data_IF_258683890150
#
_entry.id   IF_258683890150
#
_cell.length_a   1.000
_cell.length_b   1.000
_cell.length_c   1.000
_cell.angle_alpha   90.00
_cell.angle_beta   90.00
_cell.angle_gamma   90.00
#
_symmetry.space_group_name_H-M   'P 1'
#
loop_
_entity.id
_entity.type
_entity.pdbx_description
1 polymer ?
#
# COMPACT_ATOMS: atom_id res chain seq x y z
N UNK A 1 -7.61 -8.33 9.01
CA UNK A 1 -7.21 -8.41 7.70
C UNK A 1 -6.51 -9.92 6.97
N UNK A 2 -6.82 -10.19 5.66
CA UNK A 2 -6.63 -11.66 5.01
C UNK A 2 -4.78 -11.84 4.85
N UNK A 3 -4.84 -12.72 5.66
CA UNK A 3 -2.83 -12.62 5.81
C UNK A 3 -2.50 -13.62 4.80
N UNK A 4 -2.23 -13.03 3.60
CA UNK A 4 -1.66 -13.88 2.17
C UNK A 4 -0.76 -14.63 2.54
N UNK A 5 -0.49 -15.85 2.82
CA UNK A 5 0.52 -16.53 2.69
C UNK A 5 0.94 -17.58 1.56
N UNK A 6 2.14 -16.98 0.15
CA UNK A 6 2.63 -17.25 -0.64
C UNK A 6 3.76 -18.63 0.04
N UNK A 7 2.92 -19.88 0.74
CA UNK A 7 3.24 -21.21 0.92
C UNK A 7 4.29 -22.15 -0.54
N UNK A 8 4.78 -20.98 -1.49
CA UNK A 8 5.13 -21.72 -2.87
C UNK A 8 6.64 -20.95 -2.88
N UNK A 9 7.86 -21.31 -2.47
CA UNK A 9 8.67 -21.77 -3.69
C UNK A 9 8.96 -21.06 -5.17
N UNK A 10 10.21 -19.99 -5.34
CA UNK A 10 10.26 -19.31 -6.71
C UNK A 10 9.26 -19.67 -7.92
N UNK A 11 8.59 -19.18 -7.62
CA UNK A 11 7.28 -19.13 -9.01
C UNK A 11 8.40 -19.89 -10.55
N UNK A 12 7.82 -20.58 -10.33
CA UNK A 12 7.97 -21.49 -12.00
C UNK A 12 8.73 -20.87 -13.28
N UNK A 13 9.62 -20.89 -13.85
CA UNK A 13 10.30 -20.22 -14.83
C UNK A 13 9.42 -20.68 -16.26
N UNK A 14 8.91 -19.64 -16.45
CA UNK A 14 8.00 -19.56 -17.32
C UNK A 14 6.80 -19.50 -17.25
N UNK A 15 5.96 -19.28 -16.28
CA UNK A 15 4.80 -18.90 -15.35
C UNK A 15 4.03 -17.16 -16.28
N UNK A 16 3.73 -16.75 -16.89
CA UNK A 16 2.74 -15.57 -17.24
C UNK A 16 1.89 -15.19 -16.38
N UNK A 17 1.00 -16.24 -15.29
CA UNK A 17 0.17 -15.73 -14.24
C UNK A 17 -0.01 -16.54 -13.22
N UNK A 18 0.06 -16.10 -12.42
CA UNK A 18 -0.04 -16.95 -10.96
C UNK A 18 -1.64 -16.48 -10.41
N UNK A 19 -2.35 -18.33 -10.09
CA UNK A 19 -3.47 -17.77 -9.68
C UNK A 19 -3.16 -17.73 -7.88
N UNK A 20 -3.78 -16.94 -7.33
CA UNK A 20 -3.63 -17.05 -5.71
C UNK A 20 -4.95 -17.70 -4.87
N UNK A 21 -4.35 -18.08 -4.23
CA UNK A 21 -6.04 -19.25 -3.55
C UNK A 21 -5.43 -18.73 -2.03
N UNK A 22 -6.64 -17.81 -1.17
CA UNK A 22 -6.66 -17.48 -0.31
C UNK A 22 -6.39 -19.11 0.99
N UNK A 23 -5.41 -19.48 1.23
CA UNK A 23 -5.07 -20.43 2.05
C UNK A 23 -5.36 -20.33 3.58
N UNK A 24 -5.61 -19.38 4.13
CA UNK A 24 -6.08 -18.84 5.17
C UNK A 24 -6.50 -18.27 5.62
N UNK A 25 -7.74 -17.37 6.19
CA UNK A 25 -7.70 -15.96 7.04
C UNK A 25 -7.75 -16.34 8.32
N UNK A 26 -6.84 -15.36 9.00
CA UNK A 26 -6.83 -15.66 10.28
C UNK A 26 -6.68 -13.98 11.02
N UNK A 27 -7.54 -13.98 12.31
CA UNK A 27 -7.49 -12.64 12.51
C UNK A 27 -6.09 -12.88 13.52
N UNK A 28 -5.63 -11.59 13.17
CA UNK A 28 -4.17 -10.87 13.64
C UNK A 28 -4.87 -9.55 14.86
N UNK A 29 -4.71 -10.09 16.24
CA UNK A 29 -5.17 -8.85 17.17
C UNK A 29 -4.11 -7.98 17.13
N UNK A 30 -3.16 -8.15 16.31
CA UNK A 30 -2.01 -6.51 16.28
C UNK A 30 -2.62 -5.80 14.49
N UNK A 31 -3.05 -6.32 14.36
CA UNK A 31 -3.87 -5.78 13.37
C UNK A 31 -5.04 -4.81 13.40
N UNK A 32 -5.08 -3.51 14.22
CA UNK A 32 -5.44 -2.58 14.26
C UNK A 32 -5.93 -1.81 12.52
N UNK A 33 -7.27 -1.95 12.68
CA UNK A 33 -8.20 -1.20 11.48
C UNK A 33 -8.18 0.71 11.45
N UNK A 34 -6.71 1.23 10.85
CA UNK A 34 -6.90 2.30 10.57
C UNK A 34 -7.78 3.17 10.00
N UNK A 35 -8.28 4.27 10.17
CA UNK A 35 -9.16 5.17 9.23
C UNK A 35 -8.32 6.24 8.85
N UNK A 36 -8.08 5.95 7.17
CA UNK A 36 -7.80 6.86 6.23
C UNK A 36 -8.36 7.43 5.77
N UNK A 37 -8.23 8.68 5.32
CA UNK A 37 -8.84 9.95 4.87
C UNK A 37 -7.85 10.73 4.12
N UNK A 38 -9.17 12.04 3.33
CA UNK A 38 -8.22 12.97 2.44
C UNK A 38 -7.16 12.49 1.81
N UNK A 39 -7.47 11.74 0.97
CA UNK A 39 -6.30 10.78 0.41
C UNK A 39 -5.96 11.75 -1.13
N UNK A 40 -5.00 11.98 -1.55
CA UNK A 40 -4.57 12.73 -2.50
C UNK A 40 -3.35 11.90 -3.30
N UNK A 41 -3.49 12.06 -4.73
CA UNK A 41 -2.55 11.36 -5.18
C UNK A 41 -1.97 12.33 -6.38
N UNK A 42 -0.62 12.56 -6.30
CA UNK A 42 0.08 13.68 -6.72
C UNK A 42 0.85 12.73 -8.02
N UNK A 43 0.20 13.09 -9.36
CA UNK A 43 0.71 12.47 -10.48
C UNK A 43 2.72 12.79 -10.86
N UNK A 44 2.51 13.93 -10.83
CA UNK A 44 3.75 14.12 -10.90
C UNK A 44 5.53 13.70 -10.71
N UNK A 45 5.06 12.07 -11.27
CA UNK A 45 6.46 11.85 -11.37
C UNK A 45 7.22 12.02 -12.86
N UNK A 46 7.10 13.23 -13.41
CA UNK A 46 7.62 13.87 -14.68
C UNK A 46 9.19 13.80 -14.18
N UNK A 47 10.43 13.86 -14.56
CA UNK A 47 11.81 14.04 -14.24
C UNK A 47 12.16 13.48 -13.35
N UNK A 48 12.20 12.31 -12.93
CA UNK A 48 13.00 11.99 -11.63
C UNK A 48 12.43 11.56 -10.23
N UNK A 49 10.85 12.05 -10.29
CA UNK A 49 10.05 12.14 -9.24
C UNK A 49 9.11 11.10 -9.35
N UNK A 50 8.54 10.15 -8.32
CA UNK A 50 7.54 8.87 -8.26
C UNK A 50 6.64 9.56 -7.74
N UNK A 51 5.39 9.14 -7.89
CA UNK A 51 4.29 9.37 -8.16
C UNK A 51 3.90 9.44 -6.22
N UNK A 52 3.19 10.62 -5.71
CA UNK A 52 3.05 10.50 -4.31
C UNK A 52 1.60 10.87 -3.56
N UNK A 53 1.46 9.78 -2.72
CA UNK A 53 0.10 9.34 -1.98
C UNK A 53 0.21 10.37 -0.82
N UNK A 54 -0.56 11.14 -0.53
CA UNK A 54 -0.61 11.95 0.92
C UNK A 54 -2.15 11.53 1.83
N UNK A 55 -2.36 11.75 2.67
CA UNK A 55 -3.51 11.77 2.86
C UNK A 55 -3.25 11.72 4.47
N UNK A 56 -4.47 11.17 5.54
CA UNK A 56 -3.92 11.68 6.62
C UNK A 56 -4.94 10.41 7.59
N UNK A 57 -4.17 9.66 8.47
CA UNK A 57 -4.81 8.57 9.50
C UNK A 57 -5.00 8.81 10.53
N UNK A 58 -5.54 8.05 10.96
CA UNK A 58 -6.57 7.73 12.59
C UNK A 58 -6.37 6.39 13.25
N UNK A 59 -5.57 5.88 13.94
CA UNK A 59 -5.36 4.46 14.90
C UNK A 59 -6.36 4.28 15.56
N UNK A 60 -6.91 3.35 16.09
CA UNK A 60 -7.84 3.08 17.56
C UNK A 60 -7.24 2.86 18.36
N UNK A 61 -6.34 2.71 18.68
CA UNK A 61 -5.77 2.32 19.60
C UNK A 61 -4.34 2.83 20.43
N UNK A 62 -3.27 2.80 21.48
CA UNK A 62 -2.10 3.27 21.87
C UNK A 62 -1.27 3.40 20.63
N UNK A 63 -1.21 2.43 19.77
CA UNK A 63 0.34 2.66 18.73
C UNK A 63 -0.54 3.05 17.27
N UNK A 64 0.33 4.18 17.31
CA UNK A 64 0.27 4.35 15.58
C UNK A 64 1.20 3.39 14.59
N UNK A 65 0.20 3.31 13.43
CA UNK A 65 0.71 2.84 12.45
C UNK A 65 2.36 3.14 12.49
N UNK A 66 3.15 1.65 12.13
CA UNK A 66 4.58 1.41 11.62
C UNK A 66 5.07 1.68 10.27
N UNK A 67 3.91 1.49 9.23
CA UNK A 67 4.20 2.27 8.35
C UNK A 67 2.94 2.03 7.38
N UNK A 68 2.73 2.55 6.05
CA UNK A 68 1.54 2.30 5.47
C UNK A 68 2.35 2.26 3.88
N UNK A 69 0.94 1.47 3.66
CA UNK A 69 1.33 0.44 1.70
C UNK A 69 -0.01 0.90 0.76
N UNK A 70 0.26 1.86 -0.37
CA UNK A 70 -0.61 2.02 -1.01
C UNK A 70 -0.20 0.96 -2.01
N UNK A 71 -1.73 0.14 -2.63
CA UNK A 71 -1.95 -0.69 -4.17
C UNK A 71 -2.33 0.38 -4.86
N UNK A 72 -1.64 0.60 -6.17
CA UNK A 72 -2.71 1.18 -6.79
C UNK A 72 -2.92 0.58 -8.36
N UNK A 73 -3.56 0.69 -9.24
CA UNK A 73 -3.64 1.07 -10.61
C UNK A 73 -3.96 1.31 -11.30
N UNK A 74 -3.56 1.22 -12.84
CA UNK A 74 -4.02 2.14 -13.76
C UNK A 74 -4.87 1.32 -14.30
N UNK A 75 -5.40 2.42 -15.70
CA UNK A 75 -6.28 1.88 -16.71
C UNK A 75 -6.31 0.78 -17.46
N UNK A 76 -5.02 0.12 -17.68
CA UNK A 76 -4.12 -0.80 -18.29
C UNK A 76 -4.34 -2.15 -17.41
N UNK A 77 -4.94 -1.99 -15.86
CA UNK A 77 -5.34 -2.89 -14.90
C UNK A 77 -3.17 -3.25 -14.68
N UNK A 78 -2.14 -2.24 -14.80
CA UNK A 78 -0.92 -2.54 -13.76
C UNK A 78 -1.18 -2.15 -12.59
N UNK A 79 -0.60 -2.98 -11.59
CA UNK A 79 -0.06 -2.77 -10.26
C UNK A 79 0.64 -2.09 -10.32
N UNK A 80 0.89 -1.17 -9.31
CA UNK A 80 1.60 -0.41 -8.29
C UNK A 80 1.57 -0.40 -6.94
N UNK A 81 2.87 -1.01 -6.40
CA UNK A 81 2.69 -0.39 -4.89
C UNK A 81 3.74 0.07 -4.03
N UNK A 82 3.47 0.70 -3.47
CA UNK A 82 4.15 2.16 -2.32
C UNK A 82 4.48 1.84 -1.10
N UNK A 83 4.89 1.83 -0.33
CA UNK A 83 5.49 1.71 0.81
C UNK A 83 5.77 3.05 1.34
N UNK A 84 5.39 3.41 2.61
CA UNK A 84 5.30 5.01 3.08
C UNK A 84 5.41 5.19 4.71
N UNK A 85 5.81 6.06 5.39
CA UNK A 85 5.64 6.20 7.02
C UNK A 85 4.58 7.53 7.17
N UNK A 86 4.09 7.42 8.22
CA UNK A 86 3.71 8.50 8.99
C UNK A 86 4.67 9.12 8.92
N UNK A 87 4.38 10.71 9.05
CA UNK A 87 4.67 11.66 8.88
C UNK A 87 5.65 12.20 10.00
N UNK A 88 4.74 12.00 11.72
CA UNK A 88 5.18 11.16 12.98
C UNK A 88 5.17 10.25 13.60
N UNK A 89 6.42 9.43 13.87
CA UNK A 89 6.34 8.04 13.67
C UNK A 89 5.83 7.66 15.31
N UNK A 90 5.26 6.58 15.29
CA UNK A 90 4.08 6.40 16.59
C UNK A 90 2.63 7.62 16.97
N UNK A 91 2.60 8.20 16.05
CA UNK A 91 1.46 9.10 16.37
C UNK A 91 0.29 8.84 15.99
N UNK A 92 -0.62 8.11 16.67
CA UNK A 92 -2.35 7.93 16.79
C UNK A 92 -2.94 8.48 15.79
N UNK A 93 -2.57 9.90 15.06
CA UNK A 93 -2.98 10.18 14.15
C UNK A 93 -2.12 11.47 13.53
N UNK A 94 -2.20 11.42 11.79
CA UNK A 94 -1.46 12.52 11.74
C UNK A 94 -0.97 12.02 9.74
N UNK A 95 -0.28 12.82 9.40
CA UNK A 95 -0.22 12.89 7.88
C UNK A 95 0.97 11.53 7.20
N UNK A 96 0.25 11.12 6.51
CA UNK A 96 0.97 9.91 6.02
C UNK A 96 1.99 10.62 4.16
N UNK A 97 2.73 9.89 4.21
CA UNK A 97 3.13 10.05 2.68
C UNK A 97 3.70 8.27 2.17
N UNK A 98 3.10 7.89 0.97
CA UNK A 98 3.15 6.64 0.49
C UNK A 98 4.17 6.91 -1.25
N UNK A 99 5.31 6.69 -1.45
CA UNK A 99 5.82 6.69 -3.21
C UNK A 99 5.13 6.05 -3.54
N UNK A 100 5.12 5.60 -4.52
CA UNK A 100 4.90 4.60 -5.85
C UNK A 100 6.57 4.93 -6.84
N UNK A 101 7.28 4.28 -5.67
CA UNK A 101 8.87 3.87 -6.73
C UNK A 101 9.09 3.13 -7.84
N UNK A 102 7.77 2.17 -7.66
CA UNK A 102 7.69 1.57 -8.56
C UNK A 102 6.89 1.80 -9.98
N UNK A 103 6.13 3.12 -10.10
CA UNK A 103 5.33 3.22 -11.38
C UNK A 103 6.56 3.90 -12.10
N UNK A 104 5.97 3.38 -13.69
CA UNK A 104 6.81 4.17 -14.88
C UNK A 104 6.68 5.44 -14.82
N UNK A 105 7.77 6.40 -15.95
CA UNK A 105 7.53 7.04 -16.37
C UNK A 105 6.24 7.64 -16.68
N UNK A 106 5.63 8.85 -16.40
CA UNK A 106 3.85 9.36 -17.11
C UNK A 106 3.01 8.36 -16.42
N UNK A 107 3.25 7.56 -15.63
CA UNK A 107 2.40 6.62 -15.03
C UNK A 107 1.13 7.57 -14.20
N UNK A 108 -0.46 6.90 -14.76
CA UNK A 108 -1.08 7.46 -13.98
C UNK A 108 -2.10 6.42 -12.75
N UNK A 109 -2.09 6.30 -11.77
CA UNK A 109 -3.35 5.58 -11.05
C UNK A 109 -5.01 6.02 -11.89
N UNK A 110 -5.65 5.56 -12.02
CA UNK A 110 -6.77 5.08 -11.92
C UNK A 110 -7.66 4.88 -10.31
N UNK A 111 -7.31 4.01 -9.40
CA UNK A 111 -7.65 4.04 -8.43
C UNK A 111 -6.29 3.44 -7.22
N UNK A 112 -6.48 3.62 -6.28
CA UNK A 112 -5.68 3.37 -5.03
C UNK A 112 -6.29 2.78 -4.17
N UNK A 113 -5.51 2.20 -2.85
CA UNK A 113 -5.85 1.06 -1.79
C UNK A 113 -4.63 1.56 -0.56
N UNK A 114 -5.53 2.59 0.07
CA UNK A 114 -4.07 2.41 1.46
C UNK A 114 -4.08 1.86 2.57
N UNK A 115 -3.30 1.06 3.21
CA UNK A 115 -3.53 0.80 4.32
C UNK A 115 -2.18 0.91 5.34
N UNK A 116 -2.30 0.57 6.63
CA UNK A 116 -1.32 -0.06 7.45
C UNK A 116 -0.92 -1.35 7.25
N UNK A 117 0.73 -1.53 6.98
CA UNK A 117 1.56 -2.00 7.30
C UNK A 117 2.24 -2.71 8.47
N UNK A 118 2.11 -3.70 8.88
CA UNK A 118 2.78 -4.67 10.30
C UNK A 118 3.65 -5.01 9.51
#
# INVERSE_FOLDING_TARGET
>A
MTKVSNKISKAPAGAKKVRMKITKVTEDENSHDISVSNVKVTKDGHEGRWPLITGTFKAPEDIGPVGLSAVCHDSTGRVVVGNGLPTVTGAKSGDFRVKLGAAPEHWEPSSCFVGQTG
#
